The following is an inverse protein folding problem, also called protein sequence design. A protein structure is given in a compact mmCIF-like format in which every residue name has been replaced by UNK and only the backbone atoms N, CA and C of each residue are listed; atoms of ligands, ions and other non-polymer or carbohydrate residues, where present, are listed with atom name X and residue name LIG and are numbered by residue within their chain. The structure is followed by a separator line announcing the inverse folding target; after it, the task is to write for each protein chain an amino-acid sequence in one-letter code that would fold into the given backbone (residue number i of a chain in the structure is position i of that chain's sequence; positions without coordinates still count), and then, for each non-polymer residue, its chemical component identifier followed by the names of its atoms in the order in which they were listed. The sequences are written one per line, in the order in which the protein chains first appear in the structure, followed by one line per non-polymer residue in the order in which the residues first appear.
data_IF_366300461349
#
_entry.id   IF_366300461349
#
_cell.length_a   1.000
_cell.length_b   1.000
_cell.length_c   1.000
_cell.angle_alpha   90.00
_cell.angle_beta   90.00
_cell.angle_gamma   90.00
#
_symmetry.space_group_name_H-M   'P 1'
#
loop_
_entity.id
_entity.type
_entity.pdbx_description
1 polymer ?
#
# COMPACT_ATOMS: atom_id res chain seq x y z
N UNK A 1 -24.82 -4.20 16.11
CA UNK A 1 -23.72 -4.07 17.40
C UNK A 1 -22.95 -3.52 17.32
N UNK A 2 -22.22 -2.46 18.29
CA UNK A 2 -21.10 -1.42 18.45
C UNK A 2 -20.14 -1.96 19.21
N UNK A 3 -19.03 -1.73 18.48
CA UNK A 3 -17.95 -2.31 19.69
C UNK A 3 -18.45 -1.33 20.64
N UNK A 4 -17.95 -1.68 21.78
CA UNK A 4 -17.75 -0.68 22.76
C UNK A 4 -16.41 -0.34 23.51
N UNK A 5 -16.43 1.02 24.20
CA UNK A 5 -15.54 2.00 24.54
C UNK A 5 -14.27 0.79 25.45
N UNK A 6 -14.70 0.28 26.34
CA UNK A 6 -14.22 -0.15 27.35
C UNK A 6 -13.14 -1.25 27.28
N UNK A 7 -13.71 -2.56 26.40
CA UNK A 7 -12.50 -3.43 25.84
C UNK A 7 -11.53 -2.93 24.42
N UNK A 8 -12.43 -1.93 24.39
CA UNK A 8 -10.78 -1.35 23.07
C UNK A 8 -9.83 -0.71 23.99
N UNK A 9 -10.66 0.58 25.17
CA UNK A 9 -8.93 0.81 25.88
C UNK A 9 -8.53 -0.14 26.55
N UNK A 10 -8.84 -1.09 26.86
CA UNK A 10 -7.57 -2.25 27.30
C UNK A 10 -7.17 -3.08 26.45
N UNK A 11 -7.68 -2.93 25.29
CA UNK A 11 -6.72 -3.48 24.45
C UNK A 11 -5.65 -2.52 23.53
N UNK A 12 -6.08 -1.29 23.52
CA UNK A 12 -5.16 -0.08 23.05
C UNK A 12 -4.29 0.11 23.97
N UNK A 13 -4.34 -0.14 25.38
CA UNK A 13 -3.64 0.32 26.51
C UNK A 13 -2.87 -0.87 26.42
N UNK A 14 -2.73 -1.98 25.97
CA UNK A 14 -2.02 -3.21 26.08
C UNK A 14 -1.13 -2.89 25.04
N UNK A 15 -1.93 -2.79 23.83
CA UNK A 15 -0.81 -2.63 22.81
C UNK A 15 -0.11 -1.09 22.98
N UNK A 16 -0.57 -0.32 23.52
CA UNK A 16 0.57 0.77 23.44
C UNK A 16 1.96 0.53 24.82
N UNK A 17 1.52 -0.67 25.49
CA UNK A 17 2.78 -1.27 26.62
C UNK A 17 3.62 -1.76 26.16
N UNK A 18 3.48 -2.74 24.70
CA UNK A 18 3.89 -3.23 23.55
C UNK A 18 4.62 -2.45 22.23
N UNK A 19 3.70 -1.56 22.12
CA UNK A 19 4.31 -0.38 20.57
C UNK A 19 5.63 0.71 21.23
N UNK A 20 6.26 0.86 20.35
CA UNK A 20 7.30 2.04 20.21
C UNK A 20 6.53 3.40 20.91
N UNK A 21 7.13 4.08 21.43
CA UNK A 21 7.37 5.57 21.84
C UNK A 21 6.57 6.29 20.95
N UNK A 22 5.43 7.10 21.10
CA UNK A 22 4.17 8.11 19.74
C UNK A 22 4.51 7.00 18.42
N UNK A 23 3.92 5.93 19.35
CA UNK A 23 2.91 4.83 17.99
C UNK A 23 1.81 5.69 17.90
N UNK A 24 1.09 5.88 16.18
CA UNK A 24 0.39 6.53 15.79
C UNK A 24 -0.84 4.97 15.56
N UNK A 25 -1.82 5.74 16.40
CA UNK A 25 -3.15 4.50 16.41
C UNK A 25 -3.99 5.37 15.03
N UNK A 26 -4.59 4.14 14.28
CA UNK A 26 -5.14 3.91 13.21
C UNK A 26 -6.34 3.28 13.07
N UNK A 27 -7.37 3.94 13.00
CA UNK A 27 -8.37 3.22 12.48
C UNK A 27 -8.69 2.46 11.36
N UNK A 28 -8.88 1.58 10.71
CA UNK A 28 -9.19 0.80 9.75
C UNK A 28 -10.90 1.14 9.15
N UNK A 29 -11.20 2.21 8.47
CA UNK A 29 -12.33 2.95 8.16
C UNK A 29 -12.77 3.37 6.84
N UNK A 30 -14.09 2.98 5.95
CA UNK A 30 -14.86 3.00 4.74
C UNK A 30 -14.41 4.44 4.92
N UNK A 31 -14.71 5.08 5.68
CA UNK A 31 -15.12 7.02 5.91
C UNK A 31 -13.47 7.56 6.18
N UNK A 32 -12.64 6.79 6.43
CA UNK A 32 -11.11 7.22 7.01
C UNK A 32 -10.63 7.81 5.20
N UNK A 33 -9.73 8.41 5.41
CA UNK A 33 -8.55 9.26 4.64
C UNK A 33 -8.40 7.97 3.74
N UNK A 34 -8.31 8.55 2.15
CA UNK A 34 -7.80 6.89 1.23
C UNK A 34 -6.35 6.95 1.30
N UNK A 35 -5.63 5.64 1.48
CA UNK A 35 -4.90 5.37 1.79
C UNK A 35 -4.44 5.33 0.48
N UNK A 36 -2.53 5.84 0.23
CA UNK A 36 -2.37 5.66 -1.37
C UNK A 36 -0.56 5.52 -0.87
N UNK A 37 -0.14 5.16 -2.11
CA UNK A 37 1.42 5.26 -2.35
C UNK A 37 2.63 6.37 -1.39
N UNK A 38 1.32 7.55 -1.59
CA UNK A 38 1.99 8.57 -0.66
C UNK A 38 2.40 8.48 0.78
N UNK A 39 0.93 7.73 1.38
CA UNK A 39 0.83 7.44 2.64
C UNK A 39 1.46 6.45 3.24
N UNK A 40 2.08 5.52 2.31
CA UNK A 40 3.03 4.27 2.41
C UNK A 40 4.20 4.63 2.78
N UNK A 41 4.57 5.87 1.90
CA UNK A 41 6.08 6.46 2.01
C UNK A 41 6.15 7.24 3.07
N UNK A 42 5.16 8.34 3.39
CA UNK A 42 5.62 8.84 4.43
C UNK A 42 5.24 7.95 6.10
N UNK A 43 4.20 7.14 6.13
CA UNK A 43 4.02 6.28 7.29
C UNK A 43 5.73 5.22 7.51
N UNK A 44 5.94 5.11 6.97
CA UNK A 44 7.89 4.36 7.06
C UNK A 44 8.80 5.26 7.96
N UNK A 45 8.58 6.73 8.42
CA UNK A 45 9.05 7.41 9.03
C UNK A 45 8.30 7.46 10.90
N UNK A 46 6.93 6.80 10.66
CA UNK A 46 6.47 6.71 12.08
C UNK A 46 7.16 5.88 12.80
N UNK A 47 7.36 6.15 14.25
CA UNK A 47 7.92 5.24 15.36
C UNK A 47 7.20 3.84 14.98
N UNK A 48 5.63 3.38 15.27
CA UNK A 48 4.81 2.63 15.27
C UNK A 48 3.71 2.95 14.34
N UNK A 49 2.85 2.02 14.39
CA UNK A 49 1.79 2.04 13.40
C UNK A 49 0.69 0.77 14.77
N UNK A 50 -0.42 1.38 15.23
CA UNK A 50 -1.78 0.87 16.11
C UNK A 50 -2.87 0.63 14.88
N UNK A 51 -2.85 -0.47 14.91
CA UNK A 51 -4.18 -0.52 13.83
C UNK A 51 -5.27 -1.16 14.55
N UNK A 52 -6.07 -0.39 14.49
CA UNK A 52 -7.75 -0.50 14.92
C UNK A 52 -8.54 -1.04 14.31
N UNK A 53 -9.23 -2.66 14.41
CA UNK A 53 -9.81 -3.43 13.09
C UNK A 53 -10.95 -3.22 13.41
N UNK A 54 -12.30 -2.40 13.25
CA UNK A 54 -13.38 -2.63 13.65
C UNK A 54 -14.13 -3.82 12.93
N UNK A 55 -15.24 -4.44 13.53
CA UNK A 55 -16.02 -5.29 13.10
C UNK A 55 -17.99 -4.67 13.15
N UNK A 56 -18.46 -5.79 13.41
CA UNK A 56 -20.35 -5.11 13.13
C UNK A 56 -20.34 -4.02 12.38
N UNK A 57 -21.42 -3.23 13.40
CA UNK A 57 -21.76 -2.06 12.64
C UNK A 57 -21.03 -0.79 13.12
N UNK A 58 -19.87 -0.88 13.63
CA UNK A 58 -18.54 0.14 14.12
C UNK A 58 -18.47 0.27 15.35
N UNK A 59 -17.57 1.04 15.76
CA UNK A 59 -16.85 1.77 17.18
C UNK A 59 -17.60 2.74 17.46
N UNK A 60 -17.71 2.91 19.06
CA UNK A 60 -18.17 3.75 19.86
C UNK A 60 -17.20 5.44 19.15
N UNK A 61 -18.14 6.14 18.96
CA UNK A 61 -17.48 7.10 18.21
C UNK A 61 -16.93 7.52 19.22
N UNK A 62 -17.03 7.81 20.90
CA UNK A 62 -16.20 8.26 22.07
C UNK A 62 -14.32 8.06 21.93
N UNK A 63 -14.61 6.73 21.32
CA UNK A 63 -13.71 5.79 21.43
C UNK A 63 -12.40 6.44 20.24
N UNK A 64 -13.55 7.03 19.24
CA UNK A 64 -12.52 6.94 17.65
C UNK A 64 -12.53 8.62 18.02
N UNK A 65 -12.64 9.47 18.45
CA UNK A 65 -12.81 10.89 18.77
C UNK A 65 -11.75 11.32 19.89
N UNK A 66 -11.30 10.42 20.63
CA UNK A 66 -10.22 10.47 22.09
C UNK A 66 -9.16 9.37 22.12
N UNK A 67 -8.96 8.65 21.58
CA UNK A 67 -7.93 7.63 21.13
C UNK A 67 -7.35 7.45 20.14
N UNK A 68 -7.97 7.53 18.36
CA UNK A 68 -7.70 7.41 17.28
C UNK A 68 -7.21 8.90 16.66
N UNK A 69 -6.06 8.72 16.05
CA UNK A 69 -5.03 9.78 15.62
C UNK A 69 -5.53 10.16 14.44
N UNK A 70 -5.78 9.34 13.55
CA UNK A 70 -6.54 9.17 12.25
C UNK A 70 -7.48 7.76 11.76
N UNK A 71 -8.02 7.87 10.50
CA UNK A 71 -9.00 6.74 10.03
C UNK A 71 -8.25 6.91 8.41
N UNK A 72 -8.39 5.59 8.18
CA UNK A 72 -7.48 5.24 6.70
C UNK A 72 -8.69 4.48 6.19
N UNK A 73 -9.13 4.79 4.43
CA UNK A 73 -9.63 3.96 4.32
C UNK A 73 -8.95 3.34 2.85
N UNK A 74 -9.02 2.30 2.45
CA UNK A 74 -8.28 1.30 1.62
C UNK A 74 -9.09 1.50 0.07
N UNK A 75 -10.47 1.89 -0.10
CA UNK A 75 -11.19 2.58 -1.18
C UNK A 75 -12.85 2.63 -0.66
N UNK A 76 -13.27 2.85 -1.79
CA UNK A 76 -14.82 3.15 -1.32
C UNK A 76 -15.49 1.92 -1.60
N UNK A 77 -15.26 0.87 -0.82
CA UNK A 77 -16.31 -0.12 -0.51
C UNK A 77 -16.35 -1.27 0.87
N UNK A 78 -17.46 -1.22 1.73
CA UNK A 78 -17.38 -1.66 2.68
C UNK A 78 -16.86 -3.50 3.15
N UNK A 79 -15.85 -3.78 4.22
CA UNK A 79 -15.32 -5.32 4.15
C UNK A 79 -16.20 -5.27 5.47
N UNK A 80 -16.11 -6.23 5.59
CA UNK A 80 -16.37 -7.58 6.97
C UNK A 80 -16.04 -6.86 8.12
N UNK A 81 -14.92 -6.42 8.01
CA UNK A 81 -13.66 -5.92 9.31
C UNK A 81 -12.74 -5.25 8.98
N UNK A 82 -12.31 -4.67 9.57
CA UNK A 82 -10.56 -4.17 9.33
C UNK A 82 -9.38 -4.51 9.33
N UNK A 83 -9.27 -6.04 9.71
CA UNK A 83 -8.17 -6.95 9.52
C UNK A 83 -7.75 -6.73 8.24
N UNK A 84 -8.74 -7.02 6.71
CA UNK A 84 -7.65 -6.78 5.18
C UNK A 84 -7.41 -5.95 5.09
N UNK A 85 -8.04 -4.53 5.33
CA UNK A 85 -7.51 -3.33 5.34
C UNK A 85 -5.92 -2.88 5.81
N UNK A 86 -6.00 -3.36 7.30
CA UNK A 86 -5.19 -3.11 8.07
C UNK A 86 -3.78 -4.33 7.41
N UNK A 87 -3.59 -5.25 6.82
CA UNK A 87 -2.89 -6.42 6.35
C UNK A 87 -2.55 -5.72 5.04
N UNK A 88 -3.25 -4.76 3.79
CA UNK A 88 -2.62 -4.81 2.77
C UNK A 88 -2.02 -2.93 3.20
N UNK A 89 -2.23 -2.48 4.11
CA UNK A 89 -1.68 -1.15 4.24
C UNK A 89 -0.39 -1.63 5.14
N UNK A 90 -0.42 -2.60 6.03
CA UNK A 90 1.16 -3.12 6.59
C UNK A 90 1.77 -3.46 5.32
N UNK A 91 1.52 -4.54 4.25
CA UNK A 91 2.68 -4.95 3.07
C UNK A 91 2.74 -3.88 2.43
N UNK A 92 1.96 -2.65 2.02
CA UNK A 92 2.41 -1.79 1.72
C UNK A 92 3.24 -1.13 2.15
N UNK A 93 3.39 -0.51 3.48
CA UNK A 93 3.90 0.28 4.29
C UNK A 93 5.34 -0.69 4.19
N UNK A 94 5.55 -1.85 4.72
CA UNK A 94 6.66 -2.55 4.91
C UNK A 94 7.60 -3.00 3.62
N UNK A 95 7.12 -2.66 2.53
CA UNK A 95 7.90 -2.68 0.93
C UNK A 95 9.13 -1.47 1.50
N UNK A 96 8.72 -0.43 2.07
CA UNK A 96 9.25 0.52 1.74
C UNK A 96 10.40 0.92 3.17
N UNK A 97 10.16 0.12 4.02
CA UNK A 97 11.07 -0.24 4.95
C UNK A 97 12.18 -1.54 4.66
N UNK A 98 13.80 -0.37 5.05
CA UNK A 98 14.95 -1.17 4.49
C UNK A 98 15.05 -2.56 5.08
N UNK A 99 15.57 -3.48 4.07
CA UNK A 99 16.02 -4.86 3.97
C UNK A 99 15.01 -5.61 4.18
N UNK A 100 13.55 -5.01 3.96
CA UNK A 100 12.13 -6.21 3.33
C UNK A 100 12.44 -6.12 2.03
N UNK A 101 12.75 -5.91 0.91
CA UNK A 101 13.12 -6.19 0.12
C UNK A 101 14.17 -6.66 -0.52
N UNK A 102 14.51 -7.97 -1.71
CA UNK A 102 15.64 -8.18 -1.27
C UNK A 102 16.12 -7.78 -2.49
N UNK A 103 16.20 -6.44 -3.19
CA UNK A 103 16.45 -5.85 -3.94
C UNK A 103 15.82 -4.60 -3.49
N UNK A 104 16.42 -3.51 -3.33
CA UNK A 104 16.09 -1.74 -3.08
C UNK A 104 15.64 -1.31 -4.43
N UNK A 105 16.15 -1.31 -5.49
CA UNK A 105 16.01 -0.93 -6.93
C UNK A 105 14.87 -1.32 -7.49
N UNK A 106 14.13 -2.00 -6.84
CA UNK A 106 12.98 -2.70 -7.28
C UNK A 106 12.04 -1.54 -6.67
N UNK A 107 11.77 -0.87 -5.36
CA UNK A 107 11.04 -0.15 -4.75
C UNK A 107 11.27 1.85 -5.63
N UNK A 108 12.22 1.80 -6.62
CA UNK A 108 12.71 2.85 -7.14
C UNK A 108 11.58 3.22 -8.35
N UNK A 109 11.67 2.12 -9.03
CA UNK A 109 10.69 1.94 -10.29
C UNK A 109 9.25 1.71 -10.13
N UNK A 110 8.61 1.46 -8.91
CA UNK A 110 7.45 0.92 -8.82
C UNK A 110 6.08 2.16 -9.20
N UNK A 111 4.83 1.42 -9.61
CA UNK A 111 3.88 2.29 -9.87
C UNK A 111 3.75 3.25 -8.30
N UNK A 112 3.24 4.37 -9.23
CA UNK A 112 2.94 5.51 -8.20
C UNK A 112 3.52 6.43 -7.32
N UNK A 113 4.94 6.02 -7.67
CA UNK A 113 5.70 7.03 -7.16
C UNK A 113 5.95 8.00 -7.68
N UNK A 114 5.92 8.56 -9.04
CA UNK A 114 5.96 9.57 -9.83
C UNK A 114 4.56 10.05 -10.11
N UNK A 115 3.21 9.54 -10.22
CA UNK A 115 1.84 9.12 -10.73
C UNK A 115 1.95 8.62 -11.22
N UNK A 116 2.81 7.62 -12.24
CA UNK A 116 2.98 7.09 -13.26
C UNK A 116 2.81 5.11 -12.90
N UNK A 117 2.68 4.54 -14.19
CA UNK A 117 2.37 3.23 -13.84
C UNK A 117 3.61 2.48 -14.30
N UNK A 118 3.94 1.51 -13.75
CA UNK A 118 4.96 0.32 -14.05
C UNK A 118 4.77 0.31 -15.67
N UNK A 119 5.43 -0.51 -16.26
CA UNK A 119 5.66 -0.98 -17.59
C UNK A 119 5.45 -1.72 -17.69
N UNK A 120 5.00 -2.73 -19.03
CA UNK A 120 4.75 -4.18 -19.42
C UNK A 120 5.99 -5.19 -19.58
N UNK A 121 6.10 -5.65 -18.31
CA UNK A 121 6.91 -6.97 -18.47
C UNK A 121 7.04 -8.08 -19.40
N UNK A 122 7.82 -8.35 -20.13
CA UNK A 122 8.25 -9.67 -20.89
C UNK A 122 9.32 -10.59 -20.56
N UNK A 123 8.70 -11.92 -20.67
CA UNK A 123 9.83 -13.01 -20.30
C UNK A 123 9.56 -13.95 -21.26
N UNK A 124 10.16 -14.87 -21.51
CA UNK A 124 10.90 -15.86 -22.10
C UNK A 124 9.62 -16.56 -22.73
N UNK A 125 9.13 -17.11 -23.54
CA UNK A 125 10.32 -17.11 -24.81
C UNK A 125 9.82 -15.44 -25.49
N UNK A 126 10.40 -15.27 -26.56
CA UNK A 126 10.36 -13.75 -27.02
C UNK A 126 9.07 -14.02 -28.04
N UNK A 127 8.48 -15.07 -28.70
CA UNK A 127 7.65 -14.87 -28.78
C UNK A 127 6.03 -16.00 -28.75
N UNK A 128 5.24 -15.86 -28.18
CA UNK A 128 4.22 -16.98 -27.62
C UNK A 128 3.06 -16.70 -28.64
N UNK A 129 3.17 -18.20 -29.38
CA UNK A 129 2.00 -18.00 -31.10
C UNK A 129 2.59 -17.06 -31.79
N UNK A 130 1.69 -16.47 -32.18
CA UNK A 130 1.84 -15.37 -33.29
C UNK A 130 1.83 -13.68 -32.10
N UNK A 131 2.01 -13.84 -31.18
CA UNK A 131 2.30 -12.49 -30.52
C UNK A 131 3.66 -12.72 -29.96
N UNK A 132 4.33 -11.81 -30.30
CA UNK A 132 5.90 -11.52 -29.59
C UNK A 132 5.89 -10.20 -28.90
N UNK A 133 7.11 -9.87 -28.31
CA UNK A 133 7.33 -9.30 -27.56
C UNK A 133 7.24 -7.71 -28.45
N UNK A 134 6.34 -6.38 -27.95
CA UNK A 134 6.69 -5.23 -28.82
C UNK A 134 7.91 -5.05 -28.86
N UNK A 135 8.24 -4.77 -30.66
CA UNK A 135 9.70 -3.35 -30.72
C UNK A 135 9.01 -1.94 -30.77
N UNK A 136 9.96 -1.78 -29.31
CA UNK A 136 9.77 -0.33 -29.23
C UNK A 136 10.52 0.24 -30.26
N UNK A 137 10.24 1.51 -30.13
CA UNK A 137 10.77 2.17 -31.65
C UNK A 137 11.73 3.54 -30.40
N UNK A 138 12.18 3.40 -29.12
CA UNK A 138 12.19 4.74 -28.58
C UNK A 138 13.33 4.29 -27.23
N UNK A 139 13.77 2.63 -27.17
CA UNK A 139 14.36 2.31 -26.31
C UNK A 139 15.79 1.66 -27.43
N UNK A 140 16.82 2.02 -26.76
CA UNK A 140 18.21 1.32 -27.55
C UNK A 140 18.38 0.13 -26.38
N UNK A 141 18.19 -1.33 -26.29
CA UNK A 141 18.16 -2.24 -25.50
C UNK A 141 19.28 -3.03 -25.99
N UNK A 142 20.30 -2.46 -24.81
CA UNK A 142 21.93 -3.53 -24.46
C UNK A 142 21.21 -4.60 -24.43
N UNK A 143 20.36 -5.66 -25.13
CA UNK A 143 20.37 -7.31 -24.45
C UNK A 143 21.62 -8.06 -24.55
N UNK A 144 22.09 -7.93 -23.09
CA UNK A 144 22.71 -9.16 -22.95
C UNK A 144 22.32 -10.40 -23.07
N UNK A 145 23.14 -11.74 -23.44
CA UNK A 145 22.11 -12.53 -24.10
C UNK A 145 21.73 -13.70 -22.53
N UNK A 146 21.96 -13.14 -21.40
CA UNK A 146 22.17 -13.76 -20.00
C UNK A 146 20.91 -13.15 -19.34
N UNK A 147 20.41 -12.12 -19.79
CA UNK A 147 19.36 -10.88 -19.02
C UNK A 147 18.59 -10.65 -19.32
N UNK A 148 17.28 -11.34 -19.60
CA UNK A 148 16.29 -10.51 -20.10
C UNK A 148 15.58 -9.76 -18.99
N UNK A 149 15.77 -8.72 -18.15
CA UNK A 149 15.34 -7.97 -17.70
C UNK A 149 14.53 -7.10 -18.54
N UNK A 150 13.70 -6.75 -19.54
CA UNK A 150 13.49 -5.95 -20.41
C UNK A 150 12.91 -4.45 -19.51
N UNK A 151 13.72 -3.85 -19.03
CA UNK A 151 13.03 -2.46 -18.49
C UNK A 151 12.77 -1.45 -19.50
N UNK A 152 11.60 -1.19 -19.37
CA UNK A 152 11.13 -0.08 -20.61
C UNK A 152 10.25 0.83 -20.15
N UNK A 153 10.01 2.31 -19.73
CA UNK A 153 9.23 3.15 -19.65
C UNK A 153 8.64 3.39 -20.92
N UNK A 154 7.26 3.06 -21.12
CA UNK A 154 6.17 3.40 -21.88
C UNK A 154 5.37 4.83 -21.29
N UNK A 155 6.13 6.21 -21.89
CA UNK A 155 5.66 6.87 -20.98
C UNK A 155 4.50 7.76 -22.43
N UNK A 156 3.97 7.20 -23.28
CA UNK A 156 2.93 7.62 -24.39
C UNK A 156 1.67 6.74 -24.30
N UNK A 157 1.34 6.34 -23.83
CA UNK A 157 -0.17 5.25 -24.40
C UNK A 157 -1.54 5.26 -22.84
N UNK A 158 -1.00 5.41 -21.23
CA UNK A 158 -1.90 5.40 -20.65
C UNK A 158 -1.99 6.43 -19.78
N UNK A 159 -2.23 7.36 -20.88
CA UNK A 159 -3.37 9.00 -19.73
C UNK A 159 -4.51 8.79 -19.30
N UNK A 160 -4.16 7.97 -17.93
CA UNK A 160 -5.37 7.68 -16.66
C UNK A 160 -5.59 9.20 -16.47
N UNK A 161 -6.83 9.28 -16.94
CA UNK A 161 -7.17 10.56 -16.75
C UNK A 161 -7.35 10.67 -14.72
N UNK A 162 -7.72 11.85 -14.59
CA UNK A 162 -7.58 11.88 -12.73
C UNK A 162 -8.73 10.99 -12.40
N UNK A 163 -8.36 10.06 -11.92
CA UNK A 163 -9.99 9.14 -11.18
C UNK A 163 -10.09 10.12 -10.23
N UNK A 164 -11.08 10.48 -9.90
CA UNK A 164 -12.05 11.43 -8.96
C UNK A 164 -12.32 10.22 -7.79
#
# INVERSE_FOLDING_TARGET
MVMMVQPLLAALTEAKAHAPEHSRVVLMSPQGRRFDQQLAIQSKEDAGLIFICGRYEGIDERFVSDYVDEEWSIGDYVLSGGELPAMVVMDAIARHLPGTLGNQQSVIDESHLDGTLDYPHYTRPENVGPKGVPKSSSVETTIAPSDIDVHRHCNEHWNVGPIC
#
